data_IF_374139661880
#
_entry.id   IF_374139661880
#
_cell.length_a   1.000
_cell.length_b   1.000
_cell.length_c   1.000
_cell.angle_alpha   90.00
_cell.angle_beta   90.00
_cell.angle_gamma   90.00
#
_symmetry.space_group_name_H-M   'P 1'
#
loop_
_entity.id
_entity.type
_entity.pdbx_description
1 polymer ?
#
# COMPACT_ATOMS: atom_id res chain seq x y z
N UNK A 1 -58.23 19.72 -9.66
CA UNK A 1 -57.44 17.86 -9.64
C UNK A 1 -57.74 17.78 -11.15
N UNK A 2 -56.30 17.39 -11.63
CA UNK A 2 -55.79 16.73 -12.52
C UNK A 2 -56.88 15.30 -12.74
N UNK A 3 -58.12 14.86 -13.75
CA UNK A 3 -58.53 13.45 -13.74
C UNK A 3 -57.98 12.92 -15.18
N UNK A 4 -57.84 11.20 -15.09
CA UNK A 4 -57.68 10.81 -15.73
C UNK A 4 -58.70 10.59 -17.04
N UNK A 5 -58.08 10.78 -18.13
CA UNK A 5 -59.30 10.94 -19.19
C UNK A 5 -60.20 9.81 -19.25
N UNK A 6 -59.65 8.35 -18.85
CA UNK A 6 -59.80 6.83 -19.20
C UNK A 6 -60.61 6.82 -17.87
N UNK A 7 -60.18 6.88 -16.94
CA UNK A 7 -60.57 5.93 -15.62
C UNK A 7 -61.19 7.00 -14.89
N UNK A 8 -61.04 8.50 -14.92
CA UNK A 8 -62.06 9.54 -14.25
C UNK A 8 -61.40 9.65 -12.89
N UNK A 9 -60.39 8.44 -12.42
CA UNK A 9 -59.56 8.48 -11.12
C UNK A 9 -58.98 10.09 -11.02
N UNK A 10 -58.16 10.95 -10.21
CA UNK A 10 -57.45 11.56 -9.34
C UNK A 10 -56.02 11.14 -9.86
N UNK A 11 -55.39 12.22 -10.62
CA UNK A 11 -53.95 12.07 -10.98
C UNK A 11 -52.90 13.14 -10.54
N UNK A 12 -51.68 12.35 -9.60
CA UNK A 12 -51.04 13.49 -8.93
C UNK A 12 -49.92 13.17 -9.62
N UNK A 13 -49.32 14.53 -9.44
CA UNK A 13 -47.99 14.56 -9.96
C UNK A 13 -47.11 15.61 -9.24
N UNK A 14 -45.97 15.33 -8.82
CA UNK A 14 -45.27 15.73 -7.87
C UNK A 14 -43.72 16.38 -8.74
N UNK A 15 -43.54 17.61 -8.33
CA UNK A 15 -41.94 17.79 -9.06
C UNK A 15 -41.12 16.92 -8.95
N UNK A 16 -40.80 16.53 -7.88
CA UNK A 16 -40.02 15.07 -7.63
C UNK A 16 -39.85 13.99 -8.16
N UNK A 17 -40.52 13.84 -8.74
CA UNK A 17 -41.33 12.44 -9.43
C UNK A 17 -40.76 12.72 -10.99
N UNK A 18 -40.06 13.84 -11.08
CA UNK A 18 -39.24 14.04 -12.36
C UNK A 18 -38.10 14.04 -12.49
N UNK A 19 -37.25 13.17 -13.00
CA UNK A 19 -35.86 13.12 -13.54
C UNK A 19 -35.26 13.32 -15.03
N UNK A 20 -34.37 14.60 -14.56
CA UNK A 20 -33.61 14.29 -15.91
C UNK A 20 -32.20 13.76 -15.74
N UNK A 21 -32.44 12.80 -17.15
CA UNK A 21 -30.71 12.25 -17.70
C UNK A 21 -30.29 12.79 -18.92
N UNK A 22 -29.24 13.62 -18.23
CA UNK A 22 -28.89 14.34 -19.26
C UNK A 22 -27.74 13.53 -20.34
N UNK A 23 -27.11 13.01 -20.04
CA UNK A 23 -26.28 12.08 -20.25
C UNK A 23 -27.07 11.45 -21.42
N UNK A 24 -28.14 10.76 -20.94
CA UNK A 24 -29.06 10.17 -22.16
C UNK A 24 -29.95 10.56 -23.08
N UNK A 25 -30.22 11.93 -22.76
CA UNK A 25 -31.16 12.43 -23.76
C UNK A 25 -32.84 12.35 -23.28
N UNK A 26 -33.34 12.12 -21.91
CA UNK A 26 -34.41 11.96 -21.63
C UNK A 26 -35.07 12.51 -20.29
N UNK A 27 -36.07 12.48 -20.06
CA UNK A 27 -36.74 12.60 -18.84
C UNK A 27 -37.57 11.40 -18.80
N UNK A 28 -37.87 11.17 -17.15
CA UNK A 28 -38.29 10.00 -16.62
C UNK A 28 -39.42 11.00 -15.99
N UNK A 29 -40.71 10.71 -15.96
CA UNK A 29 -41.73 11.36 -15.18
C UNK A 29 -42.49 10.18 -14.47
N UNK A 30 -42.50 9.99 -13.55
CA UNK A 30 -44.03 9.41 -12.71
C UNK A 30 -44.81 9.84 -12.22
N UNK A 31 -46.19 9.62 -12.24
CA UNK A 31 -47.88 9.88 -11.92
C UNK A 31 -48.01 8.86 -11.20
N UNK A 32 -49.34 9.33 -10.12
CA UNK A 32 -50.04 8.14 -9.39
C UNK A 32 -51.40 8.50 -10.35
N UNK A 33 -52.21 7.31 -10.10
CA UNK A 33 -53.68 7.78 -10.69
C UNK A 33 -54.37 6.99 -9.91
N UNK A 34 -55.42 7.59 -9.30
CA UNK A 34 -55.86 7.11 -8.05
C UNK A 34 -55.27 6.80 -6.80
N UNK A 35 -54.96 5.99 -6.31
CA UNK A 35 -54.41 5.58 -5.29
C UNK A 35 -53.64 3.97 -5.23
N UNK A 36 -53.37 3.53 -6.43
CA UNK A 36 -53.23 2.30 -6.65
C UNK A 36 -52.69 2.41 -8.26
N UNK A 37 -52.61 3.11 -8.89
CA UNK A 37 -51.81 2.61 -10.68
C UNK A 37 -50.66 3.75 -10.37
N UNK A 38 -49.48 3.32 -11.19
CA UNK A 38 -48.51 3.92 -10.78
C UNK A 38 -48.64 4.21 -12.45
N UNK A 39 -48.18 5.45 -13.21
CA UNK A 39 -48.29 5.58 -14.71
C UNK A 39 -46.55 6.73 -14.74
N UNK A 40 -45.62 5.70 -15.52
CA UNK A 40 -44.56 6.35 -15.85
C UNK A 40 -44.18 6.58 -17.35
N UNK A 41 -43.95 7.43 -17.55
CA UNK A 41 -43.16 7.78 -19.11
C UNK A 41 -41.87 8.52 -19.47
N UNK A 42 -41.32 7.68 -20.38
CA UNK A 42 -40.14 8.60 -20.64
C UNK A 42 -40.57 9.30 -22.11
N UNK A 43 -40.26 10.49 -21.96
CA UNK A 43 -39.93 12.07 -22.77
C UNK A 43 -38.61 12.28 -22.98
N UNK A 44 -38.62 11.88 -24.77
CA UNK A 44 -37.43 12.09 -25.06
C UNK A 44 -37.78 12.75 -26.88
N UNK A 45 -36.63 13.64 -27.19
CA UNK A 45 -37.08 14.23 -28.93
C UNK A 45 -36.45 13.60 -29.65
N UNK A 46 -35.72 12.68 -29.50
CA UNK A 46 -35.41 11.35 -30.43
C UNK A 46 -35.18 9.58 -29.05
N UNK A 47 -35.85 8.85 -30.32
CA UNK A 47 -35.58 7.71 -29.46
C UNK A 47 -34.69 7.23 -28.64
N UNK A 48 -34.36 6.70 -27.11
CA UNK A 48 -33.51 6.46 -26.28
C UNK A 48 -33.36 5.14 -25.79
N UNK A 49 -32.00 4.80 -25.59
CA UNK A 49 -31.96 3.24 -24.72
C UNK A 49 -31.90 3.79 -23.14
N UNK A 50 -32.81 2.94 -22.51
CA UNK A 50 -32.68 3.14 -21.12
C UNK A 50 -31.37 2.88 -20.87
N UNK A 51 -30.90 3.51 -19.78
CA UNK A 51 -29.33 3.24 -18.71
C UNK A 51 -28.90 3.07 -17.88
N UNK A 52 -29.81 3.89 -16.89
CA UNK A 52 -30.36 3.23 -15.51
C UNK A 52 -31.63 3.67 -14.97
N UNK A 53 -32.01 2.62 -13.96
CA UNK A 53 -33.39 2.95 -13.36
C UNK A 53 -32.95 3.92 -12.09
N UNK A 54 -33.93 5.00 -12.37
CA UNK A 54 -34.10 5.88 -10.72
C UNK A 54 -34.53 5.35 -9.26
N UNK A 55 -33.95 4.40 -9.00
CA UNK A 55 -34.30 3.98 -7.46
C UNK A 55 -34.88 4.82 -6.68
N UNK A 56 -34.37 6.13 -6.42
CA UNK A 56 -34.55 7.12 -5.41
C UNK A 56 -36.26 7.82 -6.15
N UNK A 57 -36.33 8.02 -7.19
CA UNK A 57 -37.21 8.42 -7.58
C UNK A 57 -38.64 7.62 -7.53
N UNK A 58 -38.44 6.15 -7.66
CA UNK A 58 -39.32 5.28 -7.67
C UNK A 58 -39.57 5.22 -6.17
N UNK A 59 -38.63 5.01 -5.11
CA UNK A 59 -38.51 5.15 -3.89
C UNK A 59 -39.80 5.96 -3.27
N UNK A 60 -39.34 7.11 -3.96
CA UNK A 60 -40.35 8.36 -3.74
C UNK A 60 -42.16 8.43 -3.93
N UNK A 61 -42.15 7.89 -4.57
CA UNK A 61 -43.45 7.59 -5.41
C UNK A 61 -44.17 6.62 -4.67
N UNK A 62 -43.53 5.64 -4.28
CA UNK A 62 -43.90 4.26 -3.30
C UNK A 62 -44.11 4.88 -1.85
N UNK A 63 -43.24 5.79 -1.09
CA UNK A 63 -43.28 6.31 -0.07
C UNK A 63 -44.18 7.29 0.66
N UNK A 64 -45.03 7.51 -0.62
CA UNK A 64 -45.69 8.50 -0.40
C UNK A 64 -46.84 8.69 -0.17
N UNK A 65 -47.50 9.55 0.47
CA UNK A 65 -48.99 9.46 1.05
C UNK A 65 -50.01 9.35 0.14
N UNK A 66 -49.40 9.50 -1.38
CA UNK A 66 -50.77 8.92 -2.30
C UNK A 66 -51.24 8.03 -2.56
N UNK A 67 -50.19 7.40 -2.62
CA UNK A 67 -49.95 5.59 -3.44
C UNK A 67 -50.11 4.50 -2.09
N UNK A 68 -51.62 4.58 -1.52
CA UNK A 68 -52.41 3.96 -0.58
C UNK A 68 -52.55 2.48 -0.85
N UNK A 69 -52.72 2.08 -2.14
CA UNK A 69 -53.68 1.48 -2.81
C UNK A 69 -52.64 -0.35 -2.62
N UNK A 70 -53.24 -1.43 -2.09
CA UNK A 70 -52.41 -2.81 -2.72
C UNK A 70 -53.50 -3.32 -2.71
N UNK A 71 -53.79 -4.50 -4.23
CA UNK A 71 -52.31 -4.58 -4.88
C UNK A 71 -52.05 -2.80 -5.64
N UNK A 72 -50.81 -2.58 -5.58
CA UNK A 72 -50.05 -1.87 -6.56
C UNK A 72 -50.07 -2.12 -8.13
N UNK A 73 -50.57 -1.59 -9.40
CA UNK A 73 -50.60 -1.98 -10.79
C UNK A 73 -49.66 -0.74 -11.25
N UNK A 74 -48.47 -0.87 -12.23
CA UNK A 74 -47.56 -0.42 -12.95
C UNK A 74 -47.96 -0.25 -14.44
N UNK A 75 -48.66 1.22 -14.96
CA UNK A 75 -48.15 1.53 -16.27
C UNK A 75 -47.12 2.29 -16.84
N UNK A 76 -46.14 1.55 -17.57
CA UNK A 76 -44.97 2.51 -18.83
C UNK A 76 -45.89 2.62 -20.16
N UNK A 77 -45.41 3.90 -20.24
CA UNK A 77 -44.85 4.07 -21.72
C UNK A 77 -44.25 4.28 -22.18
N UNK A 78 -43.79 3.71 -23.16
CA UNK A 78 -42.49 3.23 -24.29
C UNK A 78 -42.56 4.07 -25.64
N UNK A 79 -42.86 4.42 -25.88
CA UNK A 79 -43.54 5.36 -26.94
C UNK A 79 -41.44 6.01 -27.34
N UNK A 80 -41.24 6.56 -26.46
CA UNK A 80 -39.38 7.20 -26.91
C UNK A 80 -38.71 6.17 -26.64
N UNK A 81 -38.79 5.05 -26.18
CA UNK A 81 -37.74 3.83 -26.00
C UNK A 81 -37.63 2.91 -27.26
N UNK A 82 -36.05 2.81 -27.24
CA UNK A 82 -35.62 1.69 -28.29
C UNK A 82 -35.18 0.56 -27.67
N UNK A 83 -34.96 0.88 -26.80
CA UNK A 83 -33.45 -0.02 -25.97
C UNK A 83 -33.52 0.21 -24.19
N UNK A 84 -33.19 -1.31 -24.03
CA UNK A 84 -32.27 -1.18 -22.85
C UNK A 84 -30.66 -1.39 -22.60
N UNK A 85 -29.61 -1.14 -21.70
CA UNK A 85 -28.63 -1.45 -21.35
C UNK A 85 -28.45 -2.41 -20.77
N UNK A 86 -27.34 -2.51 -21.00
CA UNK A 86 -27.24 -3.86 -19.45
C UNK A 86 -27.21 -3.88 -18.19
N UNK A 87 -26.95 -2.75 -17.41
CA UNK A 87 -27.63 -2.06 -16.35
C UNK A 87 -28.85 -2.05 -16.36
N UNK A 88 -29.60 -1.05 -17.21
CA UNK A 88 -30.97 -1.07 -16.94
C UNK A 88 -31.91 -2.61 -16.70
N UNK A 89 -31.21 -3.43 -17.73
CA UNK A 89 -31.95 -5.12 -17.39
C UNK A 89 -31.46 -5.58 -16.18
N UNK A 90 -30.39 -5.46 -15.24
CA UNK A 90 -30.19 -5.82 -14.40
C UNK A 90 -30.59 -5.15 -13.02
N UNK A 91 -31.14 -3.88 -13.65
CA UNK A 91 -31.77 -2.72 -12.61
C UNK A 91 -33.45 -3.66 -12.46
N UNK A 92 -33.91 -3.84 -13.63
CA UNK A 92 -35.14 -4.45 -13.71
C UNK A 92 -34.96 -6.30 -12.54
N UNK A 93 -33.68 -6.87 -12.43
CA UNK A 93 -34.66 -7.88 -11.41
C UNK A 93 -34.58 -7.41 -10.28
N UNK A 94 -33.45 -6.18 -9.69
CA UNK A 94 -33.88 -6.09 -8.56
C UNK A 94 -35.10 -5.12 -7.94
N UNK A 95 -35.48 -4.69 -9.19
CA UNK A 95 -37.27 -4.21 -9.14
C UNK A 95 -38.19 -5.34 -9.05
N UNK A 96 -38.27 -6.57 -9.70
CA UNK A 96 -39.24 -7.43 -9.71
C UNK A 96 -39.14 -8.32 -8.84
N UNK A 97 -38.37 -8.92 -7.91
CA UNK A 97 -37.82 -9.07 -6.57
C UNK A 97 -38.42 -8.77 -5.43
N UNK A 98 -37.98 -7.51 -5.24
CA UNK A 98 -37.90 -6.21 -4.30
C UNK A 98 -39.75 -5.83 -4.20
N UNK A 99 -40.16 -6.20 -5.55
CA UNK A 99 -41.19 -5.68 -5.52
C UNK A 99 -42.62 -6.61 -5.61
N UNK A 100 -41.76 -7.94 -5.89
CA UNK A 100 -43.11 -9.02 -5.90
C UNK A 100 -43.73 -8.88 -5.23
N UNK A 101 -44.33 -8.57 -3.38
CA UNK A 101 -45.49 -8.86 -2.38
C UNK A 101 -46.50 -8.06 -2.73
N UNK A 102 -46.18 -6.70 -3.47
CA UNK A 102 -47.44 -5.74 -3.75
C UNK A 102 -47.92 -5.80 -4.84
N UNK A 103 -46.55 -5.58 -6.19
CA UNK A 103 -47.09 -5.19 -7.23
C UNK A 103 -47.84 -6.66 -7.97
N UNK A 104 -48.89 -6.56 -8.86
CA UNK A 104 -49.81 -7.69 -9.73
C UNK A 104 -49.73 -7.39 -11.13
N UNK A 105 -49.22 -6.03 -11.22
CA UNK A 105 -49.62 -5.76 -12.84
C UNK A 105 -48.82 -4.90 -13.29
N UNK A 106 -47.94 -5.00 -14.27
CA UNK A 106 -47.64 -4.64 -15.17
C UNK A 106 -47.83 -4.19 -16.66
N UNK A 107 -48.20 -2.81 -16.97
CA UNK A 107 -48.63 -3.26 -18.31
C UNK A 107 -47.65 -1.99 -19.31
N UNK A 108 -47.22 -2.42 -20.20
CA UNK A 108 -46.88 -1.85 -21.50
C UNK A 108 -47.22 -1.25 -22.36
N UNK A 109 -47.16 0.02 -22.94
CA UNK A 109 -47.90 0.58 -23.72
C UNK A 109 -47.18 1.61 -24.77
N UNK A 110 -47.75 1.65 -26.25
CA UNK A 110 -46.78 2.33 -27.05
C UNK A 110 -45.43 1.67 -27.62
N UNK A 111 -45.23 0.43 -27.41
CA UNK A 111 -44.24 -0.27 -27.84
C UNK A 111 -44.21 -0.63 -29.49
N UNK A 112 -42.59 0.08 -29.54
CA UNK A 112 -42.10 0.64 -31.24
C UNK A 112 -41.67 -1.33 -31.66
N UNK A 113 -42.21 -1.89 -33.30
CA UNK A 113 -41.87 -3.26 -33.06
C UNK A 113 -40.52 -3.45 -32.96
N UNK A 114 -39.39 -2.81 -33.13
CA UNK A 114 -37.92 -2.77 -32.65
C UNK A 114 -37.84 -3.71 -31.18
N UNK A 115 -38.72 -2.67 -30.27
CA UNK A 115 -38.48 -2.65 -28.70
C UNK A 115 -39.39 -3.92 -28.39
N UNK A 116 -40.54 -4.22 -28.99
CA UNK A 116 -41.50 -5.66 -28.43
C UNK A 116 -40.98 -6.53 -28.02
N UNK A 117 -39.76 -7.45 -28.45
CA UNK A 117 -38.94 -8.77 -28.32
C UNK A 117 -38.15 -8.46 -27.57
N UNK A 118 -37.20 -7.44 -26.99
CA UNK A 118 -36.64 -7.08 -25.91
C UNK A 118 -37.98 -7.15 -24.16
N UNK A 119 -39.06 -6.59 -24.56
CA UNK A 119 -40.04 -6.41 -23.26
C UNK A 119 -40.65 -7.54 -23.34
N UNK A 120 -41.03 -8.37 -24.64
CA UNK A 120 -41.58 -10.13 -24.37
C UNK A 120 -40.22 -11.30 -23.87
N UNK A 121 -39.59 -10.43 -23.55
CA UNK A 121 -38.05 -11.58 -23.10
C UNK A 121 -37.90 -11.14 -21.37
N UNK A 122 -38.26 -9.69 -21.54
CA UNK A 122 -38.81 -9.41 -19.61
C UNK A 122 -39.88 -9.53 -19.17
N UNK A 123 -40.79 -9.94 -19.99
CA UNK A 123 -41.96 -10.49 -19.74
C UNK A 123 -41.78 -11.69 -19.63
N UNK A 124 -41.37 -12.67 -20.07
CA UNK A 124 -40.95 -14.23 -19.96
C UNK A 124 -39.98 -14.88 -18.46
N UNK A 125 -39.87 -13.77 -17.88
CA UNK A 125 -38.88 -13.98 -16.92
C UNK A 125 -39.96 -13.16 -15.36
N UNK A 126 -40.49 -12.46 -15.72
CA UNK A 126 -41.63 -11.79 -14.08
C UNK A 126 -42.20 -12.51 -13.55
N UNK A 127 -42.26 -13.07 -12.11
CA UNK A 127 -42.73 -14.33 -11.72
C UNK A 127 -44.01 -13.96 -11.57
N UNK A 128 -44.74 -15.58 -11.36
CA UNK A 128 -46.10 -15.83 -12.19
C UNK A 128 -47.12 -15.46 -11.37
N UNK A 129 -46.93 -14.12 -10.40
CA UNK A 129 -48.00 -13.30 -9.49
C UNK A 129 -47.61 -12.65 -9.94
N UNK A 130 -47.46 -11.49 -10.91
CA UNK A 130 -47.37 -10.68 -11.33
C UNK A 130 -47.69 -10.72 -13.12
N UNK A 131 -49.12 -10.16 -13.30
CA UNK A 131 -49.32 -9.94 -14.80
C UNK A 131 -48.93 -9.41 -15.29
N UNK A 132 -48.92 -9.39 -17.15
CA UNK A 132 -47.62 -8.52 -17.80
C UNK A 132 -48.97 -8.22 -18.91
N UNK A 133 -49.23 -7.11 -19.65
CA UNK A 133 -49.97 -6.93 -20.59
C UNK A 133 -49.22 -5.80 -21.46
N UNK A 134 -49.50 -6.07 -22.80
CA UNK A 134 -48.82 -5.03 -23.85
C UNK A 134 -50.12 -4.52 -24.46
N UNK A 135 -50.00 -2.88 -24.44
CA UNK A 135 -51.41 -2.18 -25.10
C UNK A 135 -50.87 -1.79 -26.28
N UNK A 136 -51.64 -1.11 -27.27
CA UNK A 136 -51.28 -0.57 -28.01
C UNK A 136 -51.43 1.28 -27.48
N UNK A 137 -52.44 1.33 -26.79
CA UNK A 137 -52.82 2.98 -26.48
C UNK A 137 -52.62 2.93 -25.05
N UNK A 138 -52.66 4.22 -24.20
CA UNK A 138 -52.79 4.96 -23.18
C UNK A 138 -54.28 4.79 -22.34
N UNK A 139 -55.66 4.54 -23.50
CA UNK A 139 -56.50 3.99 -22.82
C UNK A 139 -56.47 2.88 -22.98
N UNK A 140 -56.21 1.89 -23.91
CA UNK A 140 -56.36 0.60 -23.84
C UNK A 140 -55.20 -0.27 -22.55
N UNK A 141 -54.45 0.38 -21.97
CA UNK A 141 -53.89 0.26 -20.86
C UNK A 141 -54.45 0.12 -19.75
N UNK A 142 -55.29 1.93 -19.20
CA UNK A 142 -56.39 1.94 -18.49
C UNK A 142 -56.85 1.12 -18.09
N UNK A 143 -57.70 0.87 -19.55
CA UNK A 143 -58.66 0.36 -19.28
C UNK A 143 -58.13 -1.44 -19.18
N UNK A 144 -57.50 -1.83 -19.66
CA UNK A 144 -56.92 -3.36 -19.50
C UNK A 144 -56.61 -3.37 -17.28
N UNK A 145 -55.97 -2.47 -17.29
CA UNK A 145 -55.55 -2.22 -15.50
C UNK A 145 -57.01 -2.62 -14.76
N UNK A 146 -58.11 -1.90 -15.33
CA UNK A 146 -59.58 -1.54 -14.19
C UNK A 146 -60.01 -2.87 -14.53
N UNK A 147 -60.02 -3.35 -16.08
CA UNK A 147 -60.47 -4.86 -16.29
C UNK A 147 -59.91 -5.81 -14.95
N UNK A 148 -58.35 -5.81 -14.88
CA UNK A 148 -57.48 -7.00 -14.36
C UNK A 148 -58.02 -6.69 -12.71
N UNK A 149 -58.31 -5.08 -12.25
CA UNK A 149 -58.57 -5.09 -11.00
C UNK A 149 -59.75 -5.25 -10.68
N UNK A 150 -60.77 -5.71 -11.41
CA UNK A 150 -62.41 -6.15 -11.16
C UNK A 150 -62.66 -7.58 -11.43
N UNK A 151 -61.67 -8.15 -11.52
CA UNK A 151 -61.36 -9.57 -12.05
C UNK A 151 -62.30 -10.04 -13.78
N UNK A 152 -62.51 -9.01 -14.52
CA UNK A 152 -63.04 -9.10 -15.88
C UNK A 152 -62.22 -9.75 -16.80
N UNK A 153 -60.74 -9.43 -16.60
CA UNK A 153 -59.71 -9.47 -17.47
C UNK A 153 -59.78 -10.94 -18.82
N UNK A 154 -60.08 -10.71 -19.65
CA UNK A 154 -60.33 -12.18 -20.01
C UNK A 154 -59.26 -12.89 -19.83
N UNK A 155 -59.30 -14.20 -19.61
CA UNK A 155 -58.51 -15.29 -19.16
C UNK A 155 -57.23 -15.56 -20.73
N UNK A 156 -56.34 -14.56 -20.78
CA UNK A 156 -55.54 -14.35 -21.70
C UNK A 156 -54.61 -13.58 -20.82
N UNK A 157 -53.80 -14.21 -19.96
CA UNK A 157 -52.21 -14.32 -19.51
C UNK A 157 -51.57 -13.45 -21.01
N UNK A 158 -50.60 -12.98 -21.20
CA UNK A 158 -49.69 -12.29 -22.28
C UNK A 158 -49.18 -13.98 -23.16
N UNK A 159 -48.85 -14.36 -22.49
CA UNK A 159 -48.44 -16.40 -22.65
C UNK A 159 -49.91 -16.74 -23.43
N UNK A 160 -50.76 -16.94 -22.41
CA UNK A 160 -52.17 -17.60 -23.04
C UNK A 160 -52.15 -18.53 -22.29
N UNK A 161 -53.07 -19.37 -21.30
CA UNK A 161 -53.65 -20.81 -22.04
C UNK A 161 -53.55 -21.27 -22.87
N UNK A 162 -52.76 -20.76 -23.86
CA UNK A 162 -52.66 -21.17 -25.23
C UNK A 162 -52.17 -22.50 -25.04
N UNK A 163 -53.00 -23.06 -26.13
CA UNK A 163 -52.61 -24.68 -26.17
C UNK A 163 -51.84 -24.95 -27.27
N UNK A 164 -51.15 -23.73 -28.06
CA UNK A 164 -50.53 -23.92 -29.00
C UNK A 164 -48.97 -23.80 -28.34
N UNK A 165 -48.69 -25.10 -28.79
CA UNK A 165 -47.47 -25.28 -29.06
C UNK A 165 -46.45 -24.68 -29.38
N UNK A 166 -46.69 -23.77 -29.81
CA UNK A 166 -45.26 -22.68 -30.89
C UNK A 166 -44.98 -21.81 -29.86
N UNK A 167 -46.36 -21.03 -29.34
CA UNK A 167 -45.74 -20.17 -28.12
C UNK A 167 -45.39 -20.82 -26.56
N UNK A 168 -45.69 -21.31 -26.10
CA UNK A 168 -44.95 -22.33 -25.05
C UNK A 168 -43.20 -22.07 -25.56
N UNK A 169 -43.14 -23.18 -26.63
CA UNK A 169 -41.40 -22.70 -26.69
C UNK A 169 -40.90 -21.53 -27.25
N UNK A 170 -41.54 -20.74 -27.48
CA UNK A 170 -41.32 -19.19 -27.75
C UNK A 170 -40.91 -18.52 -26.31
N UNK A 171 -42.28 -19.00 -25.47
CA UNK A 171 -41.90 -18.35 -23.84
C UNK A 171 -40.72 -19.07 -23.44
N UNK A 172 -40.26 -20.35 -23.57
CA UNK A 172 -39.20 -21.00 -22.73
C UNK A 172 -37.58 -20.03 -23.46
N UNK A 173 -37.60 -20.45 -25.27
CA UNK A 173 -36.69 -19.49 -25.69
C UNK A 173 -36.09 -18.39 -25.01
N UNK A 174 -37.34 -16.91 -24.95
CA UNK A 174 -37.15 -16.11 -24.33
C UNK A 174 -36.86 -16.33 -23.27
N UNK A 175 -36.95 -16.85 -22.02
CA UNK A 175 -36.94 -17.34 -21.00
C UNK A 175 -35.66 -17.45 -20.20
N UNK A 176 -35.12 -18.53 -21.54
CA UNK A 176 -33.42 -18.93 -21.40
C UNK A 176 -32.82 -18.17 -21.94
N UNK A 177 -32.96 -17.10 -22.69
CA UNK A 177 -32.04 -16.04 -23.39
C UNK A 177 -32.30 -14.80 -21.99
N UNK A 178 -33.06 -14.54 -21.10
CA UNK A 178 -33.25 -13.05 -20.67
C UNK A 178 -32.09 -13.84 -19.01
N UNK A 179 -32.72 -15.23 -18.51
CA UNK A 179 -31.61 -15.79 -17.39
C UNK A 179 -30.65 -15.58 -17.83
N UNK A 180 -30.21 -16.37 -18.96
CA UNK A 180 -28.13 -15.93 -19.14
C UNK A 180 -27.81 -15.05 -19.49
N UNK A 181 -28.45 -13.54 -19.85
CA UNK A 181 -27.67 -12.78 -20.71
C UNK A 181 -28.39 -11.51 -19.73
N UNK A 182 -29.45 -11.86 -18.89
CA UNK A 182 -29.98 -10.37 -18.04
C UNK A 182 -29.55 -10.62 -16.39
N UNK A 183 -29.80 -11.79 -16.27
CA UNK A 183 -29.39 -12.72 -14.65
C UNK A 183 -27.86 -13.07 -15.03
N UNK A 184 -27.59 -13.04 -15.20
CA UNK A 184 -26.38 -14.15 -15.53
C UNK A 184 -26.20 -15.75 -14.74
N UNK A 185 -27.80 -16.11 -15.02
CA UNK A 185 -27.86 -17.56 -14.19
C UNK A 185 -27.69 -18.61 -15.86
N UNK A 186 -26.81 -19.52 -15.41
CA UNK A 186 -25.60 -20.29 -16.45
C UNK A 186 -25.67 -21.79 -15.44
N UNK A 187 -27.00 -22.05 -14.86
CA UNK A 187 -27.10 -23.01 -14.28
C UNK A 187 -28.26 -23.53 -14.58
N UNK A 188 -29.27 -22.68 -15.19
CA UNK A 188 -30.76 -23.44 -15.43
C UNK A 188 -30.94 -24.59 -16.41
N UNK A 189 -31.62 -25.45 -15.92
CA UNK A 189 -32.51 -25.90 -17.06
C UNK A 189 -33.16 -25.32 -17.84
N UNK A 190 -32.71 -26.01 -19.10
CA UNK A 190 -33.16 -25.60 -20.25
C UNK A 190 -34.18 -26.67 -21.13
N UNK A 191 -35.53 -26.83 -21.24
CA UNK A 191 -36.44 -27.79 -21.49
C UNK A 191 -36.51 -27.84 -22.70
N UNK A 192 -35.56 -29.18 -23.33
CA UNK A 192 -35.63 -29.93 -24.43
C UNK A 192 -37.14 -30.41 -25.06
N UNK A 193 -37.77 -29.96 -26.26
CA UNK A 193 -38.84 -30.43 -26.64
C UNK A 193 -38.23 -31.75 -27.56
N UNK A 194 -39.43 -32.95 -28.07
CA UNK A 194 -39.19 -34.10 -28.40
C UNK A 194 -38.15 -33.77 -29.68
N UNK A 195 -36.86 -34.78 -29.90
CA UNK A 195 -36.22 -34.34 -30.87
C UNK A 195 -36.57 -34.08 -32.39
N UNK A 196 -37.86 -34.24 -32.78
CA UNK A 196 -38.48 -34.02 -34.02
C UNK A 196 -39.06 -32.66 -34.65
N UNK A 197 -38.91 -32.24 -32.85
CA UNK A 197 -40.10 -30.63 -33.35
C UNK A 197 -38.85 -29.49 -33.96
N UNK A 198 -39.63 -28.70 -34.40
CA UNK A 198 -38.86 -27.36 -34.86
C UNK A 198 -38.52 -26.62 -34.22
N UNK A 199 -38.63 -27.10 -33.01
CA UNK A 199 -37.82 -25.83 -31.44
C UNK A 199 -36.97 -26.04 -30.87
N UNK A 200 -36.86 -27.70 -31.11
CA UNK A 200 -35.41 -28.44 -30.57
C UNK A 200 -34.21 -27.46 -31.34
N UNK A 201 -34.07 -26.99 -32.33
CA UNK A 201 -32.21 -26.77 -32.43
C UNK A 201 -32.34 -25.57 -31.96
N UNK A 202 -33.26 -25.02 -31.57
CA UNK A 202 -33.42 -23.50 -30.89
C UNK A 202 -33.11 -23.50 -29.54
N UNK A 203 -33.52 -24.26 -28.69
CA UNK A 203 -33.40 -24.79 -27.38
C UNK A 203 -31.66 -25.31 -26.88
N UNK A 204 -32.26 -26.00 -28.20
CA UNK A 204 -30.53 -27.23 -28.14
C UNK A 204 -29.32 -25.86 -28.08
N UNK A 205 -29.67 -24.95 -29.23
CA UNK A 205 -28.49 -24.28 -29.23
C UNK A 205 -28.21 -23.07 -27.94
N UNK A 206 -29.27 -22.91 -27.48
CA UNK A 206 -29.19 -21.98 -25.62
C UNK A 206 -28.67 -22.83 -25.43
N UNK A 207 -28.84 -23.68 -25.26
CA UNK A 207 -28.49 -24.99 -23.51
C UNK A 207 -26.62 -24.71 -24.18
N UNK A 208 -26.34 -25.09 -24.95
CA UNK A 208 -24.54 -25.33 -25.78
C UNK A 208 -24.34 -24.01 -25.47
N UNK A 209 -24.57 -22.70 -25.81
CA UNK A 209 -24.33 -21.31 -25.46
C UNK A 209 -24.53 -21.13 -23.95
N UNK A 210 -24.65 -21.83 -23.33
CA UNK A 210 -25.40 -21.78 -21.74
C UNK A 210 -23.82 -22.73 -21.12
N UNK A 211 -23.36 -23.61 -22.12
CA UNK A 211 -21.94 -24.40 -21.58
C UNK A 211 -21.25 -23.63 -21.75
N UNK A 212 -21.28 -23.05 -22.95
CA UNK A 212 -19.81 -22.55 -23.40
C UNK A 212 -19.84 -20.94 -22.45
N UNK A 213 -20.93 -20.19 -21.80
CA UNK A 213 -20.55 -19.50 -21.00
C UNK A 213 -20.08 -19.66 -19.61
N UNK A 214 -20.77 -20.77 -19.06
CA UNK A 214 -20.06 -21.56 -17.53
C UNK A 214 -18.62 -21.64 -17.98
N UNK A 215 -18.31 -22.23 -18.90
CA UNK A 215 -16.89 -22.78 -18.90
C UNK A 215 -15.96 -21.57 -19.27
N UNK A 216 -16.40 -20.54 -19.67
CA UNK A 216 -15.25 -19.26 -19.84
C UNK A 216 -16.13 -18.44 -18.62
N UNK A 217 -16.77 -18.61 -17.47
CA UNK A 217 -16.94 -17.95 -16.19
C UNK A 217 -15.84 -18.95 -15.59
N UNK A 218 -16.36 -20.26 -15.46
CA UNK A 218 -15.25 -21.20 -14.60
C UNK A 218 -13.80 -20.55 -14.83
N UNK A 219 -13.03 -20.37 -16.31
CA UNK A 219 -11.84 -19.80 -16.76
C UNK A 219 -11.30 -19.07 -15.85
N UNK A 220 -12.17 -17.88 -16.34
CA UNK A 220 -12.21 -16.56 -16.00
C UNK A 220 -12.01 -16.33 -14.22
N UNK A 221 -12.69 -16.74 -13.45
CA UNK A 221 -12.46 -17.11 -12.42
C UNK A 221 -11.43 -17.85 -11.73
N UNK A 222 -10.91 -18.98 -12.32
CA UNK A 222 -9.62 -19.38 -12.64
C UNK A 222 -8.41 -18.15 -12.60
N UNK A 223 -8.56 -17.72 -13.78
CA UNK A 223 -7.53 -16.37 -13.93
C UNK A 223 -7.30 -15.49 -12.73
N UNK A 224 -8.78 -15.20 -12.32
CA UNK A 224 -9.28 -14.61 -11.31
C UNK A 224 -7.91 -14.59 -9.97
N UNK A 225 -8.31 -15.86 -9.90
CA UNK A 225 -7.96 -16.47 -8.59
C UNK A 225 -6.32 -16.79 -8.32
N UNK A 226 -5.65 -17.00 -9.41
CA UNK A 226 -4.22 -17.04 -9.74
C UNK A 226 -3.90 -15.62 -10.15
N UNK A 227 -4.37 -14.83 -10.28
CA UNK A 227 -3.89 -13.51 -10.31
C UNK A 227 -3.67 -12.66 -9.07
N UNK A 228 -5.11 -12.85 -8.43
CA UNK A 228 -5.15 -12.58 -6.79
C UNK A 228 -4.25 -13.24 -5.72
N UNK A 229 -3.88 -14.26 -6.16
CA UNK A 229 -3.08 -14.93 -5.41
C UNK A 229 -1.47 -14.48 -5.15
N UNK A 230 -0.95 -14.24 -6.44
CA UNK A 230 0.25 -13.44 -7.35
C UNK A 230 0.52 -12.11 -6.88
N UNK A 231 -0.68 -11.64 -6.79
CA UNK A 231 -0.32 -9.81 -6.10
C UNK A 231 -0.14 -10.41 -4.47
N UNK A 232 -0.71 -10.67 -3.68
CA UNK A 232 -0.80 -11.29 -2.06
C UNK A 232 0.36 -11.55 -1.97
N UNK A 233 0.99 -12.11 -3.09
CA UNK A 233 2.46 -13.09 -2.68
C UNK A 233 3.48 -11.82 -2.76
N UNK A 234 2.90 -10.86 -3.82
CA UNK A 234 3.97 -9.56 -4.25
C UNK A 234 3.87 -8.73 -2.93
N UNK A 235 2.97 -8.65 -2.46
CA UNK A 235 2.79 -7.60 -1.19
C UNK A 235 3.31 -8.32 -0.13
N UNK A 236 3.14 -9.26 -0.14
CA UNK A 236 3.78 -9.84 1.46
C UNK A 236 5.34 -9.92 1.16
N UNK A 237 6.09 -10.13 -0.05
CA UNK A 237 7.43 -10.29 -0.51
C UNK A 237 7.46 -8.84 0.32
N UNK A 238 6.90 -7.77 -0.37
CA UNK A 238 7.25 -6.02 -0.50
C UNK A 238 7.62 -5.62 1.38
N UNK A 239 6.09 -6.25 1.62
CA UNK A 239 5.91 -6.27 3.52
C UNK A 239 7.04 -7.00 3.84
N UNK A 240 7.95 -7.95 3.63
CA UNK A 240 8.71 -8.43 4.14
C UNK A 240 10.13 -7.74 3.98
N UNK A 241 10.49 -7.80 2.72
CA UNK A 241 11.50 -6.75 2.78
C UNK A 241 11.70 -5.36 3.28
N UNK A 242 10.38 -4.85 3.44
CA UNK A 242 10.21 -3.32 3.82
C UNK A 242 10.51 -3.32 5.60
N UNK A 243 9.97 -4.78 5.98
CA UNK A 243 10.59 -5.09 7.60
C UNK A 243 11.80 -5.12 7.79
N UNK A 244 12.20 -6.26 6.60
CA UNK A 244 13.85 -6.43 6.95
C UNK A 244 14.48 -4.49 6.74
N UNK A 245 14.46 -3.87 6.16
CA UNK A 245 14.97 -2.93 6.10
C UNK A 245 14.87 -2.03 7.64
N UNK A 246 13.95 -1.68 7.43
CA UNK A 246 13.22 -0.56 8.65
C UNK A 246 14.18 -1.38 10.08
N UNK A 247 14.18 -3.03 10.28
CA UNK A 247 15.13 -3.45 11.16
C UNK A 247 16.41 -2.88 11.64
N UNK A 248 17.04 -3.18 10.10
CA UNK A 248 18.37 -2.81 9.26
C UNK A 248 18.44 -1.52 9.86
N UNK A 249 17.78 -0.31 9.64
CA UNK A 249 17.68 0.96 10.09
C UNK A 249 17.69 1.29 11.30
N UNK A 250 17.02 0.39 12.33
CA UNK A 250 16.56 0.65 13.36
C UNK A 250 18.61 0.35 14.28
N UNK A 251 19.16 -1.04 13.53
CA UNK A 251 20.06 -1.47 14.25
C UNK A 251 21.36 -0.55 13.98
N UNK A 252 21.41 0.37 12.84
CA UNK A 252 22.39 1.33 12.52
C UNK A 252 21.48 2.49 13.34
N UNK A 253 20.56 3.06 13.87
CA UNK A 253 20.58 4.33 14.47
C UNK A 253 21.11 3.87 16.13
N UNK A 254 20.58 2.70 16.59
CA UNK A 254 21.07 1.95 17.82
C UNK A 254 22.58 2.11 17.77
N UNK A 255 23.67 1.98 16.42
CA UNK A 255 24.87 1.90 16.92
C UNK A 255 25.27 3.02 16.80
N UNK A 256 24.96 4.30 16.09
CA UNK A 256 25.13 5.52 15.95
C UNK A 256 25.23 6.40 17.32
N UNK A 257 24.02 5.90 18.08
CA UNK A 257 23.64 6.34 19.37
C UNK A 257 24.56 6.17 20.04
N UNK A 258 24.87 4.80 20.38
CA UNK A 258 26.32 4.25 21.04
C UNK A 258 27.74 5.08 20.95
N UNK A 259 27.91 4.84 19.36
CA UNK A 259 29.12 5.45 19.33
C UNK A 259 28.98 7.00 19.35
N UNK A 260 28.02 7.66 18.91
CA UNK A 260 27.84 8.92 19.95
C UNK A 260 28.13 9.48 21.58
N UNK A 261 27.73 8.46 22.00
CA UNK A 261 27.69 8.26 23.94
C UNK A 261 29.22 7.92 24.32
N UNK A 262 30.02 7.12 23.02
CA UNK A 262 31.08 6.29 23.57
C UNK A 262 31.89 8.23 23.21
N UNK A 263 31.69 8.71 22.08
CA UNK A 263 32.49 9.75 22.02
C UNK A 263 32.60 10.90 22.96
N UNK A 264 31.16 10.97 23.41
CA UNK A 264 30.94 12.31 24.25
C UNK A 264 31.61 11.84 25.38
N UNK A 265 31.65 10.61 25.98
CA UNK A 265 32.45 10.50 27.10
C UNK A 265 34.14 10.86 27.14
N UNK A 266 34.34 10.29 25.67
CA UNK A 266 35.95 10.59 25.53
C UNK A 266 36.22 11.67 25.59
N UNK A 267 35.46 12.65 25.11
CA UNK A 267 35.59 14.19 24.89
C UNK A 267 35.44 14.67 26.41
N UNK A 268 34.72 14.28 27.49
CA UNK A 268 34.29 14.76 28.86
C UNK A 268 35.79 14.19 29.58
N UNK A 269 36.01 13.11 29.08
CA UNK A 269 37.62 12.82 29.81
C UNK A 269 38.49 13.17 29.47
N UNK A 270 38.49 13.63 28.31
CA UNK A 270 40.02 15.09 27.77
C UNK A 270 39.83 16.03 28.47
N UNK A 271 38.68 16.56 28.41
CA UNK A 271 38.56 17.98 28.99
C UNK A 271 38.61 18.00 30.50
N UNK A 272 38.34 16.91 31.41
CA UNK A 272 38.52 17.11 32.56
C UNK A 272 40.34 16.56 32.48
N UNK A 273 40.82 16.08 31.64
CA UNK A 273 42.69 15.69 31.63
C UNK A 273 42.88 17.06 31.42
N UNK A 274 42.79 17.81 30.58
CA UNK A 274 43.51 19.24 30.08
C UNK A 274 43.17 20.44 30.97
N UNK A 275 42.13 20.37 31.57
CA UNK A 275 41.57 21.04 33.19
C UNK A 275 42.38 20.90 34.31
N UNK A 276 42.93 19.32 34.11
CA UNK A 276 44.10 18.83 35.53
C UNK A 276 45.59 19.55 35.35
N UNK A 277 45.62 19.25 33.64
CA UNK A 277 46.72 20.06 33.46
C UNK A 277 47.15 21.41 33.22
N UNK A 278 46.07 21.88 33.24
CA UNK A 278 45.79 23.71 33.42
C UNK A 278 46.01 24.08 34.58
N UNK A 279 44.89 23.69 35.17
CA UNK A 279 45.65 23.80 37.09
C UNK A 279 47.04 23.74 37.33
N UNK A 280 47.70 22.35 37.24
CA UNK A 280 48.95 22.26 37.81
C UNK A 280 50.04 23.40 36.67
N UNK A 281 49.28 23.81 35.31
CA UNK A 281 50.50 24.68 34.68
C UNK A 281 50.11 26.10 35.65
N UNK A 282 49.03 26.30 35.78
CA UNK A 282 48.46 27.85 36.79
C UNK A 282 49.54 27.77 38.35
N UNK A 283 49.44 26.77 38.69
CA UNK A 283 49.78 26.41 39.97
C UNK A 283 51.58 26.53 40.01
N UNK A 284 52.08 26.05 39.09
CA UNK A 284 53.47 26.29 39.02
C UNK A 284 53.98 27.36 38.45
N UNK A 285 53.27 28.33 37.65
CA UNK A 285 53.93 29.34 37.23
C UNK A 285 53.28 30.40 38.37
N UNK A 286 51.89 30.23 38.97
CA UNK A 286 52.13 30.94 40.19
C UNK A 286 53.21 30.94 40.77
N UNK A 287 53.76 29.79 41.48
CA UNK A 287 55.32 29.15 41.81
C UNK A 287 56.31 30.53 41.44
N UNK A 288 56.79 30.38 40.24
CA UNK A 288 57.70 30.95 39.52
C UNK A 288 57.55 32.02 39.78
N UNK A 289 56.19 32.72 39.43
CA UNK A 289 55.75 34.31 39.97
C UNK A 289 55.94 34.44 41.25
N UNK A 290 55.75 33.98 42.25
CA UNK A 290 55.98 34.15 43.77
C UNK A 290 57.78 34.17 43.81
N UNK A 291 58.30 33.45 43.21
CA UNK A 291 59.79 33.03 43.39
C UNK A 291 60.75 34.07 42.33
N UNK A 292 59.99 35.12 41.51
CA UNK A 292 60.56 35.95 41.13
C UNK A 292 60.34 37.19 41.23
N UNK A 293 59.05 37.75 42.15
CA UNK A 293 58.73 38.67 43.28
C UNK A 293 59.78 38.48 44.30
N UNK A 294 59.92 37.66 45.10
CA UNK A 294 61.51 37.64 46.09
C UNK A 294 62.64 37.68 45.78
N UNK A 295 63.16 37.18 44.48
CA UNK A 295 63.95 37.98 43.92
C UNK A 295 64.52 38.91 43.48
N UNK A 296 63.04 39.76 43.17
CA UNK A 296 63.02 41.12 42.83
C UNK A 296 63.20 42.17 44.27
N UNK A 297 62.31 41.71 45.28
CA UNK A 297 62.54 41.99 46.59
C UNK A 297 63.70 41.60 47.50
N UNK A 298 64.62 40.98 46.69
CA UNK A 298 66.01 41.36 47.44
C UNK A 298 67.15 41.86 46.72
N UNK A 299 66.57 43.15 45.98
CA UNK A 299 67.60 44.05 45.15
C UNK A 299 68.13 45.00 46.49
N UNK A 300 67.40 44.88 47.72
CA UNK A 300 68.21 45.66 48.82
C UNK A 300 68.91 45.41 49.82
N UNK A 301 69.07 44.17 49.76
CA UNK A 301 70.16 44.19 50.78
C UNK A 301 71.31 42.90 50.88
N UNK A 302 72.37 43.12 51.21
CA UNK A 302 73.49 42.30 50.53
C UNK A 302 73.96 41.20 51.96
N UNK A 303 73.05 40.02 51.28
CA UNK A 303 73.33 38.67 52.08
C UNK A 303 72.29 38.24 52.67
N UNK A 304 71.76 37.48 52.00
CA UNK A 304 71.12 35.98 52.42
C UNK A 304 70.48 34.90 51.00
N UNK A 305 71.64 34.56 50.57
CA UNK A 305 71.20 33.31 48.99
C UNK A 305 70.65 31.83 50.02
N UNK A 306 70.80 32.05 51.36
CA UNK A 306 70.29 30.83 51.80
C UNK A 306 68.93 30.43 52.17
N UNK A 307 68.09 31.19 51.96
CA UNK A 307 66.64 31.79 52.25
C UNK A 307 66.18 31.12 50.64
N UNK A 308 66.61 31.47 49.54
CA UNK A 308 66.19 31.24 48.61
C UNK A 308 66.36 29.88 48.17
N UNK A 309 67.68 29.07 48.58
CA UNK A 309 67.57 27.61 48.64
C UNK A 309 66.93 27.00 49.20
N UNK A 310 66.76 26.76 50.47
CA UNK A 310 65.79 26.55 51.60
C UNK A 310 64.09 26.59 50.88
N UNK A 311 63.77 27.37 50.33
CA UNK A 311 62.38 27.63 49.78
C UNK A 311 62.14 26.97 48.76
N UNK A 312 63.11 26.94 47.82
CA UNK A 312 63.22 26.11 46.50
C UNK A 312 63.37 24.75 47.02
N UNK A 313 64.18 23.82 48.06
CA UNK A 313 63.83 22.78 48.42
C UNK A 313 62.62 22.46 48.77
N UNK A 314 62.19 23.14 49.66
CA UNK A 314 60.48 22.75 50.27
C UNK A 314 59.41 23.23 49.11
N UNK A 315 59.34 23.84 48.35
CA UNK A 315 58.52 23.58 47.18
C UNK A 315 58.89 22.31 46.29
N UNK A 316 59.99 21.73 46.19
CA UNK A 316 60.11 20.01 45.68
C UNK A 316 60.25 19.42 46.21
N UNK A 317 59.71 19.91 47.89
CA UNK A 317 59.48 18.87 48.74
C UNK A 317 57.59 18.60 48.93
N UNK A 318 57.37 19.59 48.55
CA UNK A 318 55.51 19.89 48.94
C UNK A 318 55.21 18.97 47.42
N UNK A 319 55.57 18.84 46.76
CA UNK A 319 54.75 18.40 45.65
C UNK A 319 54.73 16.78 45.87
N UNK A 320 54.25 15.93 46.77
CA UNK A 320 54.04 14.50 46.77
C UNK A 320 52.65 14.27 46.65
N UNK A 321 52.16 13.78 45.39
CA UNK A 321 52.10 12.40 45.37
C UNK A 321 51.68 12.43 43.45
N UNK A 322 51.99 11.07 43.59
CA UNK A 322 52.74 10.45 42.34
C UNK A 322 51.62 10.24 41.18
N UNK A 323 51.95 9.94 39.86
CA UNK A 323 53.16 9.83 39.15
C UNK A 323 53.64 10.37 37.91
N UNK A 324 54.90 11.02 37.52
CA UNK A 324 55.37 11.66 36.65
C UNK A 324 56.43 10.64 36.13
N UNK A 325 56.78 9.25 37.09
CA UNK A 325 57.38 8.34 37.32
C UNK A 325 56.90 7.43 35.87
N UNK A 326 56.26 7.67 34.86
CA UNK A 326 55.91 6.55 34.26
C UNK A 326 56.30 7.43 32.37
N UNK A 327 56.28 8.17 32.65
CA UNK A 327 56.98 9.05 31.23
C UNK A 327 57.88 8.74 29.99
N UNK A 328 58.67 7.78 30.81
CA UNK A 328 59.77 7.61 29.78
C UNK A 328 59.72 5.78 29.44
N UNK A 329 58.96 5.19 29.39
CA UNK A 329 58.25 3.72 28.84
C UNK A 329 57.21 3.52 28.17
N UNK A 330 56.14 4.42 27.85
CA UNK A 330 54.49 4.57 27.71
C UNK A 330 54.65 4.54 26.46
N UNK A 331 55.15 3.15 25.43
CA UNK A 331 54.53 2.49 24.60
C UNK A 331 53.74 1.23 25.42
N UNK A 332 52.61 1.41 25.40
CA UNK A 332 52.02 0.54 25.90
C UNK A 332 51.62 -0.64 24.85
N UNK A 333 52.68 -1.70 23.99
CA UNK A 333 52.48 -2.31 23.50
C UNK A 333 51.31 -3.30 23.64
N UNK A 334 50.10 -3.13 22.56
CA UNK A 334 49.17 -4.07 22.91
C UNK A 334 49.36 -6.08 22.53
N UNK A 335 48.46 -6.98 23.68
CA UNK A 335 49.41 -7.88 23.42
C UNK A 335 49.38 -8.91 22.19
N UNK A 336 49.01 -7.95 20.94
CA UNK A 336 49.19 -7.94 19.43
C UNK A 336 50.30 -7.70 19.01
N UNK A 337 50.78 -6.91 19.83
CA UNK A 337 52.49 -6.17 19.55
C UNK A 337 53.17 -7.10 20.80
N UNK A 338 53.02 -7.70 21.68
CA UNK A 338 53.77 -8.83 22.48
C UNK A 338 53.97 -10.09 21.17
N UNK A 339 52.64 -10.30 20.72
CA UNK A 339 52.86 -11.93 19.79
C UNK A 339 53.66 -11.69 18.61
N UNK A 340 53.44 -10.32 18.09
CA UNK A 340 54.32 -10.08 17.22
C UNK A 340 56.00 -10.04 17.28
N UNK A 341 56.32 -9.56 18.63
CA UNK A 341 57.46 -9.49 18.74
C UNK A 341 58.18 -10.57 19.44
N UNK A 342 57.33 -11.67 19.33
CA UNK A 342 57.79 -13.36 20.26
C UNK A 342 57.97 -14.12 18.54
N UNK A 343 57.19 -13.98 17.84
CA UNK A 343 57.31 -14.21 16.07
C UNK A 343 58.48 -14.02 15.46
N UNK A 344 58.76 -12.13 15.71
CA UNK A 344 59.86 -12.19 14.97
C UNK A 344 61.31 -12.49 15.53
N UNK A 345 61.64 -12.75 16.84
CA UNK A 345 62.26 -13.54 17.50
C UNK A 345 62.73 -14.89 17.23
N UNK A 346 61.54 -15.94 17.24
CA UNK A 346 61.58 -16.86 16.54
C UNK A 346 62.01 -17.08 14.84
N UNK A 347 61.71 -16.30 14.41
CA UNK A 347 62.19 -16.66 12.76
C UNK A 347 63.80 -15.83 12.39
N UNK A 348 63.82 -14.86 13.26
CA UNK A 348 65.39 -14.33 13.16
C UNK A 348 65.83 -14.04 14.71
N UNK A 349 66.35 -15.01 15.14
CA UNK A 349 67.01 -14.88 16.49
C UNK A 349 68.18 -13.96 16.56
N UNK A 350 68.66 -13.59 15.72
CA UNK A 350 69.86 -12.59 15.31
C UNK A 350 69.64 -11.27 15.75
N UNK A 351 68.38 -10.96 15.55
CA UNK A 351 67.99 -9.68 15.83
C UNK A 351 68.15 -9.04 17.34
N UNK A 352 68.73 -7.96 18.20
CA UNK A 352 69.22 -7.62 19.02
C UNK A 352 67.54 -6.92 19.79
N UNK A 353 67.36 -6.70 20.77
CA UNK A 353 66.05 -6.10 21.46
C UNK A 353 65.74 -4.61 20.80
N UNK A 354 67.13 -3.90 20.59
CA UNK A 354 66.68 -2.82 20.27
C UNK A 354 65.88 -2.86 18.50
N UNK A 355 66.83 -3.89 18.07
CA UNK A 355 66.10 -3.83 16.75
C UNK A 355 65.01 -4.50 16.61
N UNK A 356 64.43 -5.43 17.45
CA UNK A 356 62.69 -5.81 17.62
C UNK A 356 62.04 -4.52 17.65
N UNK A 357 62.24 -3.76 18.81
CA UNK A 357 61.85 -2.73 19.20
C UNK A 357 61.29 -1.35 17.93
N UNK A 358 62.19 -0.98 17.60
CA UNK A 358 62.94 -0.42 15.79
C UNK A 358 61.79 -1.05 14.51
N UNK A 359 61.69 -2.17 14.68
CA UNK A 359 60.85 -2.99 13.17
C UNK A 359 59.07 -2.82 14.27
N UNK A 360 59.26 -3.03 15.46
CA UNK A 360 57.86 -3.01 15.80
C UNK A 360 57.00 -1.60 15.06
N UNK A 361 58.36 -0.02 15.80
CA UNK A 361 57.79 0.99 15.24
C UNK A 361 57.60 1.10 14.17
N UNK A 362 58.27 0.63 13.08
CA UNK A 362 58.52 0.62 11.47
C UNK A 362 57.12 0.51 11.06
N UNK A 363 56.65 -1.08 11.76
CA UNK A 363 54.72 -1.51 11.84
C UNK A 363 53.57 -0.62 11.53
N UNK A 364 54.56 0.07 12.85
CA UNK A 364 53.13 1.18 13.28
C UNK A 364 53.37 2.24 12.04
N UNK A 365 53.87 2.18 11.28
CA UNK A 365 54.40 3.54 10.60
C UNK A 365 55.09 4.83 10.90
N UNK A 366 55.75 4.50 11.86
CA UNK A 366 56.62 5.15 12.85
C UNK A 366 57.65 6.24 11.42
N UNK A 367 57.83 6.93 11.41
CA UNK A 367 58.81 7.85 10.36
C UNK A 367 60.79 8.03 10.34
N UNK A 368 61.18 8.01 9.80
CA UNK A 368 62.98 8.24 9.99
C UNK A 368 62.96 9.25 10.51
N UNK A 369 62.02 10.62 10.76
CA UNK A 369 62.37 11.74 11.51
C UNK A 369 62.05 11.50 12.71
N UNK A 370 60.54 10.61 12.92
CA UNK A 370 60.14 10.34 14.09
C UNK A 370 60.98 9.36 15.24
N UNK A 371 61.60 8.04 14.64
CA UNK A 371 62.55 7.60 14.86
C UNK A 371 63.62 7.90 15.39
N UNK A 372 64.18 8.97 14.93
CA UNK A 372 65.34 9.84 15.25
C UNK A 372 65.26 10.58 16.61
N UNK A 373 63.79 11.10 16.68
CA UNK A 373 63.41 11.72 17.70
C UNK A 373 63.23 10.86 19.04
N UNK A 374 62.65 9.68 18.83
CA UNK A 374 62.29 8.66 19.71
C UNK A 374 63.52 7.92 20.39
N UNK A 375 64.56 7.76 19.41
CA UNK A 375 65.93 7.33 19.69
C UNK A 375 66.93 8.09 19.89
N UNK A 376 66.54 9.02 19.86
CA UNK A 376 68.00 9.98 20.43
C UNK A 376 69.00 9.77 19.59
N UNK A 377 69.11 9.58 18.46
CA UNK A 377 69.75 8.95 17.12
C UNK A 377 69.74 10.05 16.36
N UNK A 378 70.89 10.38 15.03
CA UNK A 378 70.57 11.07 13.92
C UNK A 378 70.19 10.34 13.02
N UNK A 379 69.32 10.91 11.97
CA UNK A 379 68.49 10.62 10.82
C UNK A 379 69.75 9.40 9.80
N UNK A 380 71.23 10.09 9.59
CA UNK A 380 71.73 9.28 9.05
C UNK A 380 72.34 7.91 10.39
N UNK A 381 71.87 7.62 11.46
CA UNK A 381 72.22 6.65 12.20
C UNK A 381 71.14 5.62 12.59
N UNK A 382 69.54 6.46 11.74
CA UNK A 382 68.45 5.16 11.51
C UNK A 382 68.82 5.09 10.79
N UNK A 383 69.05 5.21 9.72
CA UNK A 383 69.43 4.74 8.02
C UNK A 383 70.19 3.47 8.34
N UNK A 384 71.27 3.51 9.15
CA UNK A 384 72.28 3.02 9.45
C UNK A 384 72.09 1.49 10.23
N UNK A 385 70.92 1.71 10.93
CA UNK A 385 70.32 1.09 11.58
C UNK A 385 69.40 -0.23 10.47
N UNK A 386 68.46 0.44 10.03
CA UNK A 386 67.60 0.05 9.01
C UNK A 386 68.35 -0.82 8.28
N UNK A 387 69.52 -0.68 7.55
CA UNK A 387 70.48 -1.34 6.71
C UNK A 387 70.85 -2.51 7.22
N UNK A 388 71.39 -2.48 8.77
CA UNK A 388 71.89 -3.78 9.28
C UNK A 388 70.16 -4.20 9.77
N UNK A 389 69.16 -3.62 9.96
CA UNK A 389 68.48 -4.97 10.28
C UNK A 389 67.94 -5.61 8.70
N UNK A 390 67.86 -5.01 7.66
CA UNK A 390 67.38 -5.30 6.34
C UNK A 390 68.06 -6.76 6.05
N UNK A 391 70.05 -6.27 6.26
CA UNK A 391 70.67 -7.56 6.42
C UNK A 391 70.58 -8.69 7.12
N UNK A 392 69.91 -8.11 8.56
CA UNK A 392 70.06 -9.67 9.34
C UNK A 392 68.29 -10.32 9.23
N UNK A 393 67.59 -9.34 8.24
CA UNK A 393 66.30 -10.13 7.99
C UNK A 393 66.17 -11.26 6.87
N UNK A 394 67.65 -11.03 5.97
CA UNK A 394 67.30 -11.55 4.95
C UNK A 394 66.80 -11.18 3.62
N UNK A 395 66.11 -9.84 3.71
CA UNK A 395 65.27 -9.52 2.69
C UNK A 395 65.79 -9.21 1.77
N UNK A 396 65.29 -9.42 0.46
CA UNK A 396 65.83 -8.85 -1.22
C UNK A 396 66.01 -7.32 -1.27
N UNK A 397 67.45 -7.18 -1.63
CA UNK A 397 67.56 -5.61 -2.15
C UNK A 397 66.61 -4.63 -2.80
N UNK A 398 65.52 -5.16 -2.99
CA UNK A 398 64.66 -4.19 -3.49
C UNK A 398 62.89 -3.80 -2.92
N UNK A 399 63.10 -5.27 -1.84
CA UNK A 399 62.14 -5.36 -1.19
C UNK A 399 62.60 -4.63 0.37
N UNK A 400 61.30 -3.56 0.53
CA UNK A 400 61.00 -2.95 1.82
C UNK A 400 60.77 -3.67 3.43
N UNK A 401 61.75 -3.43 4.36
CA UNK A 401 61.44 -3.49 5.80
C UNK A 401 60.00 -3.44 5.92
N UNK A 402 59.11 -2.37 5.38
CA UNK A 402 57.58 -2.66 5.80
C UNK A 402 56.66 -3.19 5.14
N UNK A 403 57.17 -3.46 4.13
CA UNK A 403 56.08 -4.63 2.88
C UNK A 403 57.05 -6.16 4.19
N UNK A 404 57.86 -6.25 4.30
CA UNK A 404 58.45 -7.66 4.85
C UNK A 404 57.25 -7.87 6.19
N UNK A 405 57.35 -6.72 6.85
CA UNK A 405 56.84 -6.90 8.14
C UNK A 405 55.01 -7.04 8.23
N UNK A 406 54.78 -6.25 6.97
CA UNK A 406 52.96 -6.54 6.76
C UNK A 406 52.78 -7.95 6.39
N UNK A 407 53.65 -8.83 5.39
CA UNK A 407 53.33 -10.25 4.80
C UNK A 407 53.09 -11.08 6.05
N UNK A 408 54.50 -10.74 7.02
CA UNK A 408 54.45 -11.69 8.45
C UNK A 408 53.21 -11.35 9.11
N UNK A 409 52.30 -10.16 8.86
CA UNK A 409 51.42 -9.59 10.20
C UNK A 409 49.73 -10.30 9.39
N UNK A 410 50.11 -10.35 8.52
CA UNK A 410 48.40 -11.58 7.44
C UNK A 410 48.64 -12.89 7.53
N UNK A 411 49.73 -13.36 7.77
CA UNK A 411 49.91 -14.59 7.58
C UNK A 411 50.07 -15.58 9.48
#
# INVERSE_FOLDING_TARGET
MERCSVSHLPVTRLPEWSVRHGSAGYVKEISVIGNDIIHSRVVADVPVVLDYMDNDLIHSVIDSPVLRGSPIHWIWNLQDVDGMSWGYKKDITNLLYRWSPSLRLIVFYNLRPSFRTMMETAASVVPAQIEVIFADSFKDAVESTLAFKSGTLPQASFWGTSKDEGHARLQEFLCAVAKMTWFNMLDQVVPFPAADSPYYPFLRSIACMQDDLRSRAAEHQAEMADLRRSYEQRLDRKKHHMKAQMELHRQALQGFEEERSRLLLQLCSKEQKLESVSRSVAEKRAALDAIARKVMALEDDAGRGAGIAATCRSLFSSGSSAPIADAQAGIRFAERDRAFITLLEKIHPSLTPRELQTLLLMKHNTTNRELSGMMGVSARGVESLRYRIHKKLGIGRHRSIKSYLLELSEG
#
